data_IF_175823193168
#
_entry.id   IF_175823193168
#
_cell.length_a   1.000
_cell.length_b   1.000
_cell.length_c   1.000
_cell.angle_alpha   90.00
_cell.angle_beta   90.00
_cell.angle_gamma   90.00
#
_symmetry.space_group_name_H-M   'P 1'
#
loop_
_entity.id
_entity.type
_entity.pdbx_description
1 polymer ?
#
# COMPACT_ATOMS: atom_id res chain seq x y z
N UNK A 1 -1.08 8.05 16.44
CA UNK A 1 -1.76 7.97 15.25
C UNK A 1 -1.29 8.01 13.63
N UNK A 2 -0.83 9.63 13.65
CA UNK A 2 -0.02 10.20 12.53
C UNK A 2 1.63 9.12 11.98
N UNK A 3 1.85 8.67 12.88
CA UNK A 3 3.30 8.41 12.67
C UNK A 3 3.54 6.69 11.77
N UNK A 4 2.10 5.92 12.06
CA UNK A 4 1.94 4.39 11.79
C UNK A 4 1.62 4.70 10.65
N UNK A 5 0.60 6.02 10.49
CA UNK A 5 -0.16 6.10 8.65
C UNK A 5 1.10 6.53 8.07
N UNK A 6 2.54 7.39 8.58
CA UNK A 6 3.23 7.54 7.86
C UNK A 6 4.56 6.65 7.37
N UNK A 7 4.47 5.26 8.34
CA UNK A 7 5.39 4.13 8.20
C UNK A 7 4.95 3.46 7.33
N UNK A 8 3.58 3.11 7.00
CA UNK A 8 2.24 2.70 6.20
C UNK A 8 2.36 3.06 4.78
N UNK A 9 2.91 4.53 4.71
CA UNK A 9 2.89 5.23 3.04
C UNK A 9 4.39 4.84 2.83
N UNK A 10 5.15 4.69 3.69
CA UNK A 10 6.20 4.61 2.77
C UNK A 10 6.49 2.78 2.76
N UNK A 11 6.05 2.02 3.59
CA UNK A 11 5.71 0.72 2.87
C UNK A 11 5.07 0.64 1.75
N UNK A 12 3.92 1.10 1.36
CA UNK A 12 3.12 1.30 0.11
C UNK A 12 4.17 2.10 -0.94
N UNK A 13 4.46 2.81 -1.09
CA UNK A 13 5.71 3.20 -1.68
C UNK A 13 6.41 2.77 -2.16
N UNK A 14 7.55 2.43 -0.85
CA UNK A 14 8.59 0.91 -1.27
C UNK A 14 7.77 -0.39 -2.39
N UNK A 15 6.81 -0.84 -2.26
CA UNK A 15 5.83 -1.92 -2.50
C UNK A 15 5.88 -1.69 -3.88
N UNK A 16 5.23 -0.32 -4.47
CA UNK A 16 5.15 -0.15 -5.55
C UNK A 16 6.60 0.26 -6.18
N UNK A 17 7.32 0.38 -6.19
CA UNK A 17 8.90 0.68 -6.68
C UNK A 17 8.99 -0.98 -6.84
N UNK A 18 9.33 -2.06 -5.84
CA UNK A 18 8.93 -2.79 -6.25
C UNK A 18 8.43 -3.60 -7.47
N UNK A 19 7.51 -3.25 -7.51
CA UNK A 19 6.08 -4.18 -8.64
C UNK A 19 6.52 -3.52 -9.89
N UNK A 20 7.02 -2.13 -9.79
CA UNK A 20 7.52 -1.39 -11.04
C UNK A 20 8.91 -2.23 -11.68
N UNK A 21 9.89 -2.47 -10.89
CA UNK A 21 10.94 -2.76 -11.17
C UNK A 21 11.22 -4.47 -11.35
N UNK A 22 9.93 -4.98 -11.00
CA UNK A 22 9.95 -6.97 -11.15
C UNK A 22 9.17 -6.56 -12.87
N UNK A 23 7.85 -5.68 -12.92
CA UNK A 23 7.52 -5.63 -14.38
C UNK A 23 8.23 -5.51 -15.20
N UNK A 24 9.71 -4.53 -15.12
CA UNK A 24 10.45 -4.30 -15.85
C UNK A 24 11.20 -5.48 -16.43
N UNK A 25 11.38 -6.04 -15.94
CA UNK A 25 11.91 -7.90 -15.65
C UNK A 25 11.32 -8.15 -17.15
N UNK A 26 11.95 -9.05 -18.20
CA UNK A 26 11.18 -9.53 -19.47
C UNK A 26 10.67 -10.83 -18.90
N UNK A 27 11.18 -11.33 -18.01
CA UNK A 27 10.84 -12.72 -17.07
C UNK A 27 9.72 -12.60 -15.13
N UNK A 28 9.41 -11.73 -15.46
CA UNK A 28 8.87 -11.25 -14.33
C UNK A 28 7.89 -12.28 -13.70
N UNK A 29 7.69 -12.65 -12.74
CA UNK A 29 6.56 -13.52 -12.05
C UNK A 29 5.78 -12.86 -12.08
N UNK A 30 4.66 -13.03 -12.64
CA UNK A 30 3.41 -12.54 -12.51
C UNK A 30 2.41 -12.78 -11.15
N UNK A 31 3.06 -13.93 -10.61
CA UNK A 31 2.48 -14.17 -9.37
C UNK A 31 3.00 -13.47 -8.57
N UNK A 32 4.25 -13.50 -8.38
CA UNK A 32 4.89 -12.17 -7.26
C UNK A 32 4.17 -10.84 -7.57
N UNK A 33 4.29 -10.63 -8.42
CA UNK A 33 3.91 -9.59 -9.47
C UNK A 33 2.07 -8.93 -8.41
N UNK A 34 0.99 -10.10 -8.20
CA UNK A 34 0.17 -10.36 -8.43
C UNK A 34 -0.04 -10.01 -6.41
N UNK A 35 0.63 -11.10 -6.18
CA UNK A 35 1.09 -10.80 -4.71
C UNK A 35 1.51 -9.75 -3.72
N UNK A 36 2.12 -8.75 -4.68
CA UNK A 36 2.63 -7.52 -4.40
C UNK A 36 1.81 -6.82 -4.12
N UNK A 37 0.45 -6.76 -5.33
CA UNK A 37 -0.52 -6.00 -5.81
C UNK A 37 -1.24 -6.10 -4.71
N UNK A 38 -1.71 -6.97 -4.47
CA UNK A 38 -2.44 -7.33 -3.40
C UNK A 38 -2.01 -7.00 -2.22
N UNK A 39 -0.79 -7.00 -1.46
CA UNK A 39 -0.12 -6.35 -0.26
C UNK A 39 -0.31 -5.28 -0.32
N UNK A 40 -0.04 -4.33 -1.08
CA UNK A 40 -0.16 -3.09 -1.24
C UNK A 40 -1.53 -1.99 -1.22
N UNK A 41 -2.58 -3.29 -2.01
CA UNK A 41 -3.76 -2.83 -1.57
C UNK A 41 -4.20 -2.96 -0.76
N UNK A 42 -4.05 -4.26 0.39
CA UNK A 42 -3.90 -4.02 2.07
C UNK A 42 -3.24 -2.50 2.50
N UNK A 43 -2.29 -2.98 2.55
CA UNK A 43 -1.74 -1.12 3.07
C UNK A 43 -2.25 -0.23 3.05
N UNK A 44 -3.14 -0.26 1.69
CA UNK A 44 -3.99 1.09 1.24
C UNK A 44 -5.18 0.92 2.55
N UNK A 45 -5.84 -0.25 2.28
CA UNK A 45 -7.10 -0.28 3.15
C UNK A 45 -7.00 0.26 4.32
N UNK A 46 -5.38 -0.45 4.97
CA UNK A 46 -5.15 -0.01 6.43
C UNK A 46 -4.99 1.61 6.64
N UNK A 47 -4.00 2.22 5.83
CA UNK A 47 -4.11 3.92 5.87
C UNK A 47 -5.61 4.40 5.75
N UNK A 48 -6.34 3.77 4.73
CA UNK A 48 -7.58 4.79 5.17
C UNK A 48 -8.44 4.39 6.12
N UNK A 49 -8.43 2.78 6.87
CA UNK A 49 -9.08 3.02 8.02
C UNK A 49 -8.21 3.83 8.87
N UNK A 50 -7.05 4.02 9.43
CA UNK A 50 -6.45 4.95 10.10
C UNK A 50 -6.37 6.26 10.10
N UNK A 51 -6.37 7.07 8.46
CA UNK A 51 -7.04 8.01 8.62
C UNK A 51 -8.51 8.63 8.80
N UNK A 52 -9.03 7.65 8.77
CA UNK A 52 -10.54 7.96 8.96
C UNK A 52 -10.85 7.78 10.65
N UNK A 53 -10.21 6.90 11.27
CA UNK A 53 -10.32 6.82 12.66
C UNK A 53 -9.43 8.06 13.35
N UNK A 54 -8.68 9.13 12.63
CA UNK A 54 -8.09 10.26 12.89
C UNK A 54 -8.78 11.02 12.43
N UNK A 55 -9.78 11.36 11.58
CA UNK A 55 -10.63 12.28 11.23
C UNK A 55 -12.15 11.91 12.19
N UNK A 56 -12.96 12.42 13.23
CA UNK A 56 -14.22 11.89 13.98
C UNK A 56 -14.85 12.44 12.78
N UNK A 57 -15.51 10.88 12.11
CA UNK A 57 -16.74 11.24 11.47
C UNK A 57 -18.00 12.10 12.27
N UNK A 58 -17.74 13.57 11.20
CA UNK A 58 -18.71 14.13 11.32
C UNK A 58 -20.23 13.53 9.98
N UNK A 59 -21.55 12.38 10.42
CA UNK A 59 -22.29 11.43 9.04
C UNK A 59 -22.46 12.91 8.00
N UNK A 60 -22.05 12.44 6.94
CA UNK A 60 -22.64 13.17 5.62
C UNK A 60 -23.63 12.16 5.27
#
# INVERSE_FOLDING_TARGET
>A
MAQRVALLRQEHRELDAAIVRLQADRGADELAVKRLKKRKLLLKDQIARLESALIPDEPA
#
